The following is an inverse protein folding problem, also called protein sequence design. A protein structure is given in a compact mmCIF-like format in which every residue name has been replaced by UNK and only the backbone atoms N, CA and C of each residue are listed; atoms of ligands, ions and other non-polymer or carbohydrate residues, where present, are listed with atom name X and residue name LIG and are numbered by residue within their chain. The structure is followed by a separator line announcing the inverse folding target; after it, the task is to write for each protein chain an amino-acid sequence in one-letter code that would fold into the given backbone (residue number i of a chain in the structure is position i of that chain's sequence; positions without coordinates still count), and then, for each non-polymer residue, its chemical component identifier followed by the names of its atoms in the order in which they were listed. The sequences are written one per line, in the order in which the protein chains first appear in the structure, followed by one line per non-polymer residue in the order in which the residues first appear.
data_IF_868804409081
#
_entry.id   IF_868804409081
#
_cell.length_a   1.000
_cell.length_b   1.000
_cell.length_c   1.000
_cell.angle_alpha   90.00
_cell.angle_beta   90.00
_cell.angle_gamma   90.00
#
_symmetry.space_group_name_H-M   'P 1'
#
loop_
_entity.id
_entity.type
_entity.pdbx_description
1 polymer ?
#
# COMPACT_ATOMS: atom_id res chain seq x y z
N UNK A 1 27.89 2.59 13.93
CA UNK A 1 27.10 2.01 13.10
C UNK A 1 25.29 2.54 13.22
N UNK A 2 25.28 3.71 12.43
CA UNK A 2 24.12 4.19 12.34
C UNK A 2 22.98 3.35 11.77
N UNK A 3 21.92 3.08 12.09
CA UNK A 3 20.76 2.07 11.53
C UNK A 3 19.84 3.10 10.98
N UNK A 4 20.54 3.07 9.41
CA UNK A 4 19.56 3.81 7.92
C UNK A 4 18.20 3.44 8.17
N UNK A 5 17.25 3.18 9.03
CA UNK A 5 15.72 3.30 9.14
C UNK A 5 15.50 3.89 8.09
N UNK A 6 14.61 3.03 7.05
CA UNK A 6 14.29 3.82 5.71
C UNK A 6 12.81 4.78 6.19
N UNK A 7 13.04 6.02 6.16
CA UNK A 7 12.34 6.87 7.04
C UNK A 7 11.32 6.95 5.64
N UNK A 8 9.83 7.09 5.80
CA UNK A 8 8.82 7.99 5.46
C UNK A 8 8.97 8.50 3.92
N UNK A 9 9.55 9.54 3.93
CA UNK A 9 9.66 10.75 3.42
C UNK A 9 10.86 10.02 2.30
N UNK A 10 11.68 9.10 2.74
CA UNK A 10 12.71 8.43 1.68
C UNK A 10 12.12 7.57 0.67
N UNK A 11 11.03 6.17 1.47
CA UNK A 11 10.19 5.63 0.60
C UNK A 11 9.03 6.43 -0.36
N UNK A 12 8.94 7.41 -0.15
CA UNK A 12 7.97 8.41 -0.87
C UNK A 12 8.68 8.93 -1.91
N UNK A 13 9.77 9.65 -1.74
CA UNK A 13 11.12 9.94 -2.85
C UNK A 13 11.06 8.89 -3.40
N UNK A 14 11.71 8.09 -3.45
CA UNK A 14 11.87 6.56 -4.04
C UNK A 14 10.52 6.01 -4.97
N UNK A 15 8.86 6.34 -4.12
CA UNK A 15 8.25 5.83 -5.14
C UNK A 15 7.82 6.99 -6.27
N UNK A 16 8.20 8.50 -5.65
CA UNK A 16 7.74 9.02 -6.90
C UNK A 16 8.91 9.29 -7.77
N UNK A 17 10.35 9.13 -7.68
CA UNK A 17 11.28 8.99 -8.67
C UNK A 17 11.54 7.85 -9.40
N UNK A 18 10.94 6.97 -9.00
CA UNK A 18 11.20 5.48 -9.49
C UNK A 18 10.21 5.01 -10.63
N UNK A 19 9.22 5.84 -10.92
CA UNK A 19 8.22 6.23 -11.53
C UNK A 19 7.49 6.64 -12.82
N UNK A 20 8.65 7.10 -13.57
CA UNK A 20 8.18 7.55 -15.28
C UNK A 20 9.49 6.63 -15.99
N UNK A 21 9.40 5.27 -15.90
CA UNK A 21 9.53 4.97 -17.05
C UNK A 21 8.27 4.52 -17.77
N UNK A 22 7.82 4.50 -19.45
CA UNK A 22 6.85 4.32 -19.57
C UNK A 22 6.65 2.76 -19.44
N UNK A 23 6.52 2.38 -18.90
CA UNK A 23 5.71 1.16 -18.73
C UNK A 23 4.11 0.75 -18.67
N UNK A 24 3.46 0.33 -19.99
CA UNK A 24 2.02 0.83 -20.05
C UNK A 24 1.72 -0.70 -18.78
N UNK A 25 1.46 0.15 -17.85
CA UNK A 25 0.84 -0.40 -16.82
C UNK A 25 -0.34 -1.34 -16.68
N UNK A 26 -0.32 -2.58 -16.13
CA UNK A 26 -1.51 -3.41 -17.12
C UNK A 26 -2.54 -3.39 -16.41
N UNK A 27 -3.77 -3.00 -17.31
CA UNK A 27 -4.91 -2.53 -17.04
C UNK A 27 -5.59 -2.56 -15.89
N UNK A 28 -5.48 -4.16 -15.23
CA UNK A 28 -5.56 -4.36 -14.04
C UNK A 28 -5.35 -3.99 -12.48
N UNK A 29 -3.91 -3.46 -12.96
CA UNK A 29 -3.41 -2.49 -12.20
C UNK A 29 -4.36 -0.98 -12.11
N UNK A 30 -4.84 -0.30 -13.13
CA UNK A 30 -6.21 0.71 -13.50
C UNK A 30 -6.67 0.46 -12.71
N UNK A 31 -7.70 -0.59 -13.04
CA UNK A 31 -8.62 -1.22 -12.47
C UNK A 31 -8.73 -1.06 -10.88
N UNK A 32 -7.49 -1.88 -10.55
CA UNK A 32 -7.43 -1.99 -9.32
C UNK A 32 -7.17 -0.96 -8.19
N UNK A 33 -6.29 -0.25 -8.67
CA UNK A 33 -6.07 1.36 -8.33
C UNK A 33 -7.59 2.52 -8.35
N UNK A 34 -8.18 2.22 -9.33
CA UNK A 34 -9.43 2.86 -9.71
C UNK A 34 -10.59 2.38 -8.30
N UNK A 35 -10.55 1.62 -8.16
CA UNK A 35 -11.67 0.63 -7.46
C UNK A 35 -11.67 1.18 -6.15
N UNK A 36 -10.32 0.78 -5.61
CA UNK A 36 -9.41 1.41 -4.34
C UNK A 36 -9.94 3.20 -3.93
N UNK A 37 -9.93 3.97 -4.68
CA UNK A 37 -10.35 5.14 -4.54
C UNK A 37 -11.91 5.62 -4.65
N UNK A 38 -12.33 4.55 -5.24
CA UNK A 38 -14.02 4.74 -5.39
C UNK A 38 -14.41 4.17 -4.25
N UNK A 39 -13.92 3.24 -3.68
CA UNK A 39 -14.43 2.55 -2.07
C UNK A 39 -14.34 2.33 -1.09
N UNK A 40 -12.87 3.47 -1.35
CA UNK A 40 -12.30 3.66 0.14
C UNK A 40 -13.26 3.94 1.16
N UNK A 41 -13.99 5.09 0.95
CA UNK A 41 -15.08 5.21 2.50
C UNK A 41 -16.00 4.29 2.44
N UNK A 42 -16.37 3.57 1.93
CA UNK A 42 -17.63 2.81 1.89
C UNK A 42 -16.98 1.40 2.61
N UNK A 43 -15.23 0.79 2.41
CA UNK A 43 -14.47 0.31 2.89
C UNK A 43 -13.97 0.20 4.41
N UNK A 44 -13.53 1.57 4.59
CA UNK A 44 -13.07 2.54 5.93
C UNK A 44 -14.06 2.20 6.84
N UNK A 45 -15.63 3.05 6.67
CA UNK A 45 -16.70 2.77 7.57
C UNK A 45 -17.21 1.11 7.76
N UNK A 46 -17.06 0.40 6.65
CA UNK A 46 -17.65 -1.19 7.05
C UNK A 46 -16.69 -1.82 8.07
N UNK A 47 -15.20 -1.74 7.69
CA UNK A 47 -13.81 -1.85 8.69
C UNK A 47 -14.31 -1.58 10.25
N UNK A 48 -14.73 0.23 10.69
CA UNK A 48 -14.78 0.87 11.47
C UNK A 48 -16.06 0.19 12.45
N UNK A 49 -17.07 -0.19 12.24
CA UNK A 49 -17.95 -0.54 12.21
C UNK A 49 -18.20 -1.94 13.01
N UNK A 50 -17.24 -2.85 12.61
CA UNK A 50 -16.94 -4.37 13.17
C UNK A 50 -16.11 -4.01 14.27
N UNK A 51 -16.89 -3.78 15.30
CA UNK A 51 -16.86 -4.32 16.88
C UNK A 51 -17.15 -5.40 17.26
N UNK A 52 -17.32 -6.76 16.08
CA UNK A 52 -17.67 -7.77 16.02
C UNK A 52 -16.45 -8.34 17.06
N UNK A 53 -16.83 -9.60 18.22
CA UNK A 53 -16.25 -9.88 19.37
C UNK A 53 -15.51 -11.08 18.47
N UNK A 54 -16.39 -11.60 17.09
CA UNK A 54 -15.66 -12.67 16.13
C UNK A 54 -14.08 -12.02 15.74
N UNK A 55 -13.52 -12.89 15.50
CA UNK A 55 -11.94 -12.30 15.30
C UNK A 55 -12.06 -12.30 13.66
N UNK A 56 -11.82 -11.63 13.26
CA UNK A 56 -11.34 -10.75 11.96
C UNK A 56 -10.92 -12.07 10.99
N UNK A 57 -11.13 -12.39 9.80
CA UNK A 57 -10.58 -13.22 8.71
C UNK A 57 -10.66 -12.97 7.36
N UNK A 58 -9.49 -13.45 6.81
CA UNK A 58 -9.82 -12.34 5.44
C UNK A 58 -11.05 -13.61 4.59
N UNK A 59 -11.59 -12.63 3.25
CA UNK A 59 -12.51 -13.32 2.74
C UNK A 59 -12.25 -13.93 1.39
N UNK A 60 -11.15 -13.34 0.87
CA UNK A 60 -10.66 -13.70 -0.34
C UNK A 60 -9.00 -14.53 -0.30
N UNK A 61 -7.96 -13.89 0.88
CA UNK A 61 -6.84 -13.99 0.74
C UNK A 61 -6.63 -15.62 1.67
N UNK A 62 -5.79 -16.55 1.47
CA UNK A 62 -5.84 -17.60 2.64
C UNK A 62 -5.41 -16.89 3.80
N UNK A 63 -4.45 -17.32 4.66
CA UNK A 63 -3.54 -17.05 5.21
C UNK A 63 -2.68 -16.56 5.60
N UNK A 64 -1.90 -17.47 4.73
CA UNK A 64 -0.67 -17.30 4.08
C UNK A 64 -0.44 -15.84 3.08
N UNK A 65 -1.30 -15.82 2.77
CA UNK A 65 -1.76 -14.83 1.39
C UNK A 65 -1.93 -13.54 2.20
N UNK A 66 -2.34 -13.46 3.40
CA UNK A 66 -2.75 -12.12 4.20
C UNK A 66 -1.32 -11.79 4.83
N UNK A 67 -0.96 -12.58 5.46
CA UNK A 67 0.51 -12.41 6.24
C UNK A 67 1.40 -11.64 5.50
N UNK A 68 1.60 -12.19 3.92
CA UNK A 68 2.29 -11.37 3.01
C UNK A 68 1.91 -10.60 2.26
N UNK A 69 0.47 -10.11 2.41
CA UNK A 69 -0.29 -8.26 2.23
C UNK A 69 0.76 -7.85 3.17
N UNK A 70 -0.04 -8.27 4.72
CA UNK A 70 -0.07 -7.64 6.06
C UNK A 70 2.04 -6.97 6.06
N UNK A 71 2.66 -8.14 5.34
CA UNK A 71 3.65 -7.40 5.53
C UNK A 71 4.49 -6.60 4.18
N UNK A 72 3.98 -6.45 3.33
CA UNK A 72 4.33 -5.37 2.00
C UNK A 72 3.52 -4.23 2.63
N UNK A 73 2.53 -4.20 2.86
CA UNK A 73 1.77 -2.92 3.19
C UNK A 73 2.73 -1.98 4.21
N UNK A 74 3.37 -2.96 5.67
CA UNK A 74 4.22 -2.44 6.48
C UNK A 74 5.59 -1.70 5.53
N UNK A 75 6.07 -2.65 4.72
CA UNK A 75 7.54 -2.40 4.23
C UNK A 75 7.09 -1.19 3.38
N UNK A 76 5.75 -0.65 2.58
CA UNK A 76 5.43 0.32 1.82
C UNK A 76 5.27 1.73 2.72
N UNK A 77 4.65 1.19 4.00
CA UNK A 77 4.06 2.80 4.80
C UNK A 77 3.95 1.72 5.95
N UNK A 78 6.67 2.17 6.53
CA UNK A 78 6.14 1.62 7.93
C UNK A 78 5.70 2.69 8.82
N UNK A 79 5.46 1.82 10.01
CA UNK A 79 5.83 2.46 11.56
C UNK A 79 6.71 3.06 11.65
N UNK A 80 6.62 4.94 11.62
CA UNK A 80 7.51 5.65 12.36
C UNK A 80 7.12 6.62 13.68
N UNK A 81 7.26 7.91 13.38
CA UNK A 81 6.81 8.43 14.47
C UNK A 81 5.26 8.65 14.46
N UNK A 82 4.25 8.44 13.47
CA UNK A 82 2.86 7.73 13.35
C UNK A 82 2.65 6.31 13.20
N UNK A 83 1.66 5.91 13.31
CA UNK A 83 1.31 4.34 12.70
C UNK A 83 1.19 4.26 11.92
N UNK A 84 2.17 3.07 11.33
CA UNK A 84 2.33 2.35 9.79
C UNK A 84 0.58 1.91 8.87
N UNK A 85 1.01 1.06 7.82
CA UNK A 85 0.12 0.98 7.15
C UNK A 85 -0.65 -0.62 7.80
N UNK A 86 -0.41 -1.13 8.65
CA UNK A 86 -0.56 -2.72 9.10
C UNK A 86 -1.80 -2.16 10.60
N UNK A 87 -1.24 -0.83 11.16
CA UNK A 87 -1.77 -0.13 12.35
C UNK A 87 -3.35 0.07 11.70
N UNK A 88 -2.88 0.65 10.44
CA UNK A 88 -4.29 1.71 9.46
C UNK A 88 -5.37 0.52 9.00
N UNK A 89 -5.03 -1.21 8.93
CA UNK A 89 -5.88 -2.18 8.86
C UNK A 89 -5.54 -2.06 7.36
N UNK A 90 -4.64 -1.47 6.69
CA UNK A 90 -4.68 -1.74 4.98
C UNK A 90 -4.83 -2.86 4.76
N UNK A 91 -4.21 -4.06 4.88
CA UNK A 91 -3.98 -5.54 4.93
C UNK A 91 -5.68 -5.85 4.64
N UNK A 92 -6.47 -5.57 5.37
CA UNK A 92 -7.78 -5.61 5.57
C UNK A 92 -8.61 -4.99 4.55
N UNK A 93 -8.34 -3.80 4.08
CA UNK A 93 -8.98 -2.94 3.65
C UNK A 93 -8.53 -3.44 1.67
N UNK A 94 -7.65 -3.97 1.67
CA UNK A 94 -6.83 -4.75 -0.07
C UNK A 94 -7.73 -6.35 0.54
N UNK A 95 -8.08 -7.14 1.32
CA UNK A 95 -8.93 -8.12 1.32
C UNK A 95 -10.31 -7.68 0.61
N UNK A 96 -10.87 -6.67 1.53
CA UNK A 96 -12.31 -6.28 0.67
C UNK A 96 -12.65 -5.55 -0.54
N UNK A 97 -11.46 -5.02 -1.15
CA UNK A 97 -11.23 -4.73 -2.43
C UNK A 97 -11.77 -5.88 -3.39
N UNK A 98 -10.39 -6.61 -3.25
CA UNK A 98 -10.28 -8.16 -3.66
C UNK A 98 -11.51 -8.62 -3.48
N UNK A 99 -12.29 -8.56 -2.89
CA UNK A 99 -13.85 -9.46 -2.64
C UNK A 99 -14.61 -8.71 -3.63
N UNK A 100 -14.53 -6.90 -3.80
CA UNK A 100 -15.35 -6.60 -4.43
C UNK A 100 -14.85 -6.33 -5.82
N UNK A 101 -14.01 -6.70 -5.94
CA UNK A 101 -12.60 -6.59 -7.60
C UNK A 101 -13.50 -7.56 -8.55
N UNK A 102 -13.31 -7.08 -10.48
CA UNK A 102 -13.66 -8.35 -11.09
C UNK A 102 -12.93 -9.47 -10.79
N UNK A 103 -13.65 -10.32 -11.48
CA UNK A 103 -12.72 -12.26 -10.99
C UNK A 103 -11.18 -11.74 -11.93
N UNK A 104 -11.01 -11.52 -13.20
CA UNK A 104 -9.73 -11.29 -14.30
C UNK A 104 -8.76 -10.51 -13.26
N UNK A 105 -9.10 -9.40 -12.97
CA UNK A 105 -8.34 -8.84 -12.02
C UNK A 105 -7.89 -9.30 -10.43
N UNK A 106 -8.91 -10.11 -9.58
CA UNK A 106 -8.38 -10.65 -8.40
C UNK A 106 -7.58 -11.74 -9.05
N UNK A 107 -7.97 -12.60 -9.78
CA UNK A 107 -6.88 -13.97 -9.95
C UNK A 107 -5.47 -13.12 -10.73
N UNK A 108 -5.39 -12.36 -10.81
CA UNK A 108 -4.04 -11.40 -11.53
C UNK A 108 -3.17 -10.91 -10.33
N UNK A 109 -3.93 -10.46 -9.35
CA UNK A 109 -3.26 -9.74 -7.81
C UNK A 109 -3.14 -11.69 -7.08
N UNK A 110 -3.74 -12.23 -7.06
CA UNK A 110 -3.54 -13.60 -6.55
C UNK A 110 -2.12 -14.34 -7.34
N UNK A 111 -2.29 -13.97 -8.33
CA UNK A 111 -0.76 -14.91 -9.25
C UNK A 111 0.39 -13.89 -9.12
N UNK A 112 0.00 -12.50 -8.71
CA UNK A 112 1.18 -11.56 -8.22
C UNK A 112 1.73 -12.56 -7.13
N UNK A 113 0.96 -12.14 -5.94
CA UNK A 113 1.03 -12.84 -4.71
C UNK A 113 1.92 -14.14 -4.87
N UNK A 114 1.70 -15.06 -6.21
CA UNK A 114 2.54 -16.36 -5.95
C UNK A 114 3.74 -16.11 -6.19
N UNK A 115 3.83 -15.28 -7.83
CA UNK A 115 4.61 -14.81 -8.30
C UNK A 115 6.12 -14.37 -7.13
N UNK A 116 5.53 -13.58 -6.32
CA UNK A 116 6.32 -12.91 -5.25
C UNK A 116 6.65 -13.80 -4.44
N UNK A 117 6.03 -15.04 -3.85
CA UNK A 117 6.62 -15.84 -3.57
C UNK A 117 7.63 -16.75 -4.03
N UNK A 118 7.16 -17.34 -5.36
CA UNK A 118 7.91 -18.09 -6.12
C UNK A 118 9.69 -17.48 -6.34
N UNK A 119 9.69 -16.19 -6.43
CA UNK A 119 10.52 -14.93 -6.77
C UNK A 119 11.98 -15.43 -5.93
N UNK A 120 10.97 -14.96 -4.74
CA UNK A 120 11.73 -15.22 -3.27
C UNK A 120 12.13 -16.44 -3.09
N UNK A 121 11.76 -17.39 -3.16
CA UNK A 121 12.05 -18.72 -3.26
C UNK A 121 13.50 -19.13 -3.89
N UNK A 122 13.15 -19.20 -5.29
CA UNK A 122 14.39 -19.08 -6.25
C UNK A 122 15.70 -17.91 -5.62
N UNK A 123 15.60 -16.75 -5.30
CA UNK A 123 16.42 -15.98 -4.95
C UNK A 123 17.08 -16.04 -3.63
N UNK A 124 16.65 -16.27 -2.37
CA UNK A 124 16.74 -16.87 -0.90
C UNK A 124 16.45 -18.52 -0.31
N UNK A 125 15.87 -18.86 -0.93
CA UNK A 125 15.45 -20.29 -0.81
C UNK A 125 14.47 -20.20 0.63
N UNK A 126 13.52 -19.21 0.28
CA UNK A 126 12.73 -18.72 1.48
C UNK A 126 11.46 -18.20 0.66
N UNK A 127 10.26 -18.11 1.42
CA UNK A 127 8.70 -17.12 1.18
C UNK A 127 9.56 -15.84 1.00
N UNK A 128 8.34 -15.32 0.47
CA UNK A 128 8.44 -13.86 0.51
C UNK A 128 8.63 -13.25 2.35
N UNK A 129 7.52 -14.03 3.03
CA UNK A 129 7.87 -13.51 4.73
C UNK A 129 8.60 -14.04 5.62
N UNK A 130 9.35 -15.19 4.87
CA UNK A 130 10.54 -15.81 5.66
C UNK A 130 11.62 -15.53 5.33
N UNK A 131 11.80 -14.66 3.89
CA UNK A 131 13.27 -13.86 3.98
C UNK A 131 13.59 -12.48 4.95
N UNK A 132 14.42 -12.49 4.96
CA UNK A 132 15.11 -11.42 5.94
C UNK A 132 14.84 -9.97 5.48
N UNK A 133 14.56 -8.96 6.64
CA UNK A 133 14.37 -7.31 6.31
C UNK A 133 14.54 -7.35 4.85
N UNK A 134 16.40 -7.09 4.74
CA UNK A 134 16.56 -7.05 3.90
C UNK A 134 16.71 -7.16 2.30
N UNK A 135 16.50 -8.59 2.39
CA UNK A 135 16.25 -9.55 1.36
C UNK A 135 14.62 -8.92 0.64
N UNK A 136 13.81 -8.75 1.71
CA UNK A 136 12.38 -8.21 1.40
C UNK A 136 12.30 -7.44 0.41
N UNK A 137 13.18 -5.85 1.48
CA UNK A 137 13.57 -5.22 0.96
C UNK A 137 14.23 -4.83 -0.89
N UNK A 138 15.21 -5.25 -1.03
CA UNK A 138 15.99 -5.24 -2.26
C UNK A 138 15.08 -6.05 -3.25
N UNK A 139 14.62 -7.33 -3.03
CA UNK A 139 13.14 -7.33 -3.83
C UNK A 139 12.28 -6.88 -4.36
N UNK A 140 12.16 -5.99 -3.17
CA UNK A 140 10.87 -4.91 -3.71
C UNK A 140 11.72 -3.21 -4.93
N UNK A 141 12.98 -3.45 -4.16
CA UNK A 141 13.31 -2.02 -4.83
C UNK A 141 13.96 -2.50 -6.34
N UNK A 142 14.28 -3.90 -6.44
CA UNK A 142 14.00 -4.22 -7.86
C UNK A 142 13.00 -4.28 -8.62
N UNK A 143 12.08 -4.37 -8.29
CA UNK A 143 10.77 -4.70 -8.76
C UNK A 143 10.22 -3.07 -9.19
N UNK A 144 10.66 -2.26 -7.90
CA UNK A 144 9.96 -0.53 -8.12
C UNK A 144 11.13 0.03 -9.53
N UNK A 145 12.45 -0.59 -9.74
CA UNK A 145 13.31 0.38 -10.16
C UNK A 145 13.91 -0.15 -11.94
N UNK A 146 14.10 -1.45 -11.97
CA UNK A 146 14.75 -1.97 -12.80
C UNK A 146 14.04 -3.61 -12.42
N UNK A 147 12.74 -3.63 -13.01
CA UNK A 147 12.51 -4.76 -13.75
C UNK A 147 12.74 -5.65 -14.99
N UNK A 148 13.52 -6.26 -14.93
CA UNK A 148 13.42 -7.22 -16.11
C UNK A 148 12.55 -7.83 -16.76
N UNK A 149 12.04 -8.45 -18.16
CA UNK A 149 11.03 -8.56 -18.78
C UNK A 149 10.40 -10.29 -17.96
N UNK A 150 11.20 -10.75 -17.51
CA UNK A 150 11.27 -11.68 -16.68
C UNK A 150 10.52 -11.53 -15.17
N UNK A 151 11.28 -10.81 -14.73
CA UNK A 151 10.35 -9.53 -13.28
C UNK A 151 9.16 -8.51 -13.84
N UNK A 152 8.50 -8.70 -15.15
CA UNK A 152 7.42 -7.67 -15.45
C UNK A 152 5.73 -8.23 -14.68
N UNK A 153 5.62 -9.33 -14.39
CA UNK A 153 4.48 -9.95 -13.77
C UNK A 153 4.70 -9.25 -12.26
N UNK A 154 5.60 -9.58 -11.72
CA UNK A 154 6.04 -8.53 -10.18
C UNK A 154 5.97 -7.74 -10.35
N UNK A 155 6.68 -6.49 -11.06
CA UNK A 155 6.41 -5.19 -10.58
C UNK A 155 5.21 -4.49 -11.48
N UNK A 156 4.04 -5.19 -12.30
CA UNK A 156 2.93 -4.77 -12.30
C UNK A 156 2.34 -5.53 -11.01
N UNK A 157 2.23 -6.16 -9.83
CA UNK A 157 1.78 -6.57 -9.03
C UNK A 157 2.58 -6.13 -7.48
N UNK A 158 3.81 -5.67 -7.89
CA UNK A 158 3.97 -4.49 -6.65
C UNK A 158 3.16 -2.99 -7.38
N UNK A 159 3.45 -2.65 -8.33
CA UNK A 159 2.43 -1.21 -8.39
C UNK A 159 1.12 -1.48 -8.21
N UNK A 160 0.82 -2.45 -8.24
CA UNK A 160 -0.74 -2.27 -8.02
C UNK A 160 -0.94 -2.81 -6.22
N UNK A 161 -0.11 -3.13 -5.65
CA UNK A 161 -0.46 -3.19 -3.95
C UNK A 161 -0.05 -2.03 -3.43
N UNK A 162 0.86 -1.25 -4.26
CA UNK A 162 1.99 -0.02 -3.87
C UNK A 162 0.16 0.97 -3.38
N UNK A 163 0.27 1.10 -4.80
CA UNK A 163 -1.29 2.09 -5.35
C UNK A 163 -2.24 1.89 -4.25
N UNK A 164 -2.94 0.62 -3.63
CA UNK A 164 -3.86 0.29 -3.17
C UNK A 164 -3.09 0.54 -1.19
N UNK A 165 -2.04 0.31 -0.96
CA UNK A 165 -1.52 0.68 0.20
C UNK A 165 -1.88 1.95 0.67
N UNK A 166 -1.10 3.14 -0.45
CA UNK A 166 -1.46 4.43 -0.37
C UNK A 166 -2.68 4.78 -0.16
N UNK A 167 -3.39 4.20 -1.52
CA UNK A 167 -4.94 4.67 -1.46
C UNK A 167 -5.53 4.60 0.14
N UNK A 168 -5.32 2.77 0.49
CA UNK A 168 -6.14 2.31 1.36
C UNK A 168 -5.42 3.57 2.91
N UNK A 169 -4.21 3.65 2.93
CA UNK A 169 -3.55 4.43 4.50
C UNK A 169 -3.85 5.91 4.35
N UNK A 170 -4.17 6.95 3.24
CA UNK A 170 -4.10 8.15 3.34
C UNK A 170 -5.98 8.49 3.40
N UNK A 171 -6.67 7.58 3.31
CA UNK A 171 -7.77 7.58 3.58
C UNK A 171 -8.42 6.71 4.68
N UNK A 172 -7.80 6.31 5.47
CA UNK A 172 -8.04 6.09 6.77
C UNK A 172 -7.43 6.93 7.77
N UNK A 173 -8.50 6.70 9.33
CA UNK A 173 -8.84 7.14 10.12
C UNK A 173 -6.93 8.32 10.50
N UNK A 174 -6.33 6.88 10.58
CA UNK A 174 -4.98 7.01 11.11
C UNK A 174 -3.85 7.55 9.93
N UNK A 175 -4.15 7.76 8.70
CA UNK A 175 -3.82 8.51 7.69
C UNK A 175 -4.02 9.87 7.25
N UNK A 176 -5.44 10.11 8.10
CA UNK A 176 -5.68 11.10 8.31
C UNK A 176 -5.67 12.76 9.11
N UNK A 177 -5.81 11.78 10.14
CA UNK A 177 -5.40 12.12 11.60
C UNK A 177 -3.95 12.63 12.13
N UNK A 178 -3.60 10.90 11.86
CA UNK A 178 -2.53 11.57 13.07
C UNK A 178 -0.96 11.54 11.85
N UNK A 179 -1.41 11.16 10.54
CA UNK A 179 0.04 11.82 9.20
C UNK A 179 0.16 12.72 8.48
N UNK A 180 -1.40 13.10 7.83
CA UNK A 180 -1.79 14.35 7.48
C UNK A 180 -2.45 15.43 8.16
N UNK A 181 -2.63 14.99 9.98
CA UNK A 181 -3.42 16.29 10.21
C UNK A 181 -4.41 17.16 10.40
N UNK A 182 -5.62 15.80 9.51
CA UNK A 182 -6.90 16.46 9.43
C UNK A 182 -7.61 16.46 10.81
N UNK A 183 -8.24 17.73 11.34
CA UNK A 183 -8.82 17.39 12.12
C UNK A 183 -10.53 17.60 12.13
N UNK A 184 -10.54 17.38 11.16
CA UNK A 184 -12.06 16.64 10.73
C UNK A 184 -13.32 18.38 10.49
N UNK A 185 -11.99 19.23 10.45
CA UNK A 185 -12.73 20.97 9.49
C UNK A 185 -12.91 20.98 8.40
N UNK A 186 -14.34 20.53 7.49
CA UNK A 186 -15.13 20.94 6.54
C UNK A 186 -14.80 21.66 6.01
N UNK A 187 -15.28 23.48 6.87
CA UNK A 187 -15.20 24.56 6.50
C UNK A 187 -14.19 25.45 7.48
N UNK A 188 -13.27 26.22 6.69
CA UNK A 188 -13.08 27.17 8.15
C UNK A 188 -14.07 28.72 8.03
N UNK A 189 -14.58 28.91 9.32
CA UNK A 189 -14.95 29.61 9.87
C UNK A 189 -14.88 30.77 9.61
N UNK A 190 -13.61 31.34 9.00
CA UNK A 190 -13.37 32.44 8.82
C UNK A 190 -11.63 32.36 8.20
N UNK A 191 -11.96 33.25 6.91
CA UNK A 191 -10.45 32.93 5.94
C UNK A 191 -9.97 34.17 6.92
N UNK A 192 -8.50 34.08 7.44
CA UNK A 192 -7.75 35.31 8.31
C UNK A 192 -6.76 35.76 6.93
N UNK A 193 -6.56 35.86 5.41
CA UNK A 193 -6.09 35.91 4.87
C UNK A 193 -4.48 35.70 4.57
N UNK A 194 -3.85 36.09 3.59
CA UNK A 194 -2.57 35.52 3.05
C UNK A 194 -1.71 35.98 4.05
N UNK A 195 -0.71 35.21 4.45
CA UNK A 195 -0.01 35.28 5.65
C UNK A 195 1.57 35.27 4.84
N UNK A 196 1.65 35.15 3.63
CA UNK A 196 3.00 35.34 3.18
C UNK A 196 3.45 36.68 2.73
N UNK A 197 4.48 37.12 3.04
CA UNK A 197 5.37 38.73 2.95
C UNK A 197 4.91 39.07 1.43
N UNK A 198 4.56 38.12 0.48
CA UNK A 198 4.86 38.65 -0.82
C UNK A 198 3.52 38.68 -1.07
N UNK A 199 2.85 38.46 -0.54
CA UNK A 199 0.78 38.60 -1.23
C UNK A 199 0.61 39.60 -0.03
N UNK A 200 0.90 40.42 1.12
CA UNK A 200 0.61 41.39 1.48
C UNK A 200 0.86 43.22 1.35
N UNK A 201 1.03 43.15 -0.31
CA UNK A 201 1.39 44.52 -0.88
C UNK A 201 0.16 45.20 -1.51
#
# INVERSE_FOLDING_TARGET
MEDSGLNRRDALVRIATGGIGAVASALWVENLSALARVQADHVHTALAGVQSTAAWAPKVLSTQQHQTVAALVELIIPQTTTPGAKAARVDRFIDTLLDAAERPDKERFLSGLAWLDARSQALYRSTFVSASPAQQVELLTKLSTNASAEDRAGADFFTAIKSMTITGYYTSEIGLRDELGDNGQLFLPAFEGCTHPEHQQ
#
